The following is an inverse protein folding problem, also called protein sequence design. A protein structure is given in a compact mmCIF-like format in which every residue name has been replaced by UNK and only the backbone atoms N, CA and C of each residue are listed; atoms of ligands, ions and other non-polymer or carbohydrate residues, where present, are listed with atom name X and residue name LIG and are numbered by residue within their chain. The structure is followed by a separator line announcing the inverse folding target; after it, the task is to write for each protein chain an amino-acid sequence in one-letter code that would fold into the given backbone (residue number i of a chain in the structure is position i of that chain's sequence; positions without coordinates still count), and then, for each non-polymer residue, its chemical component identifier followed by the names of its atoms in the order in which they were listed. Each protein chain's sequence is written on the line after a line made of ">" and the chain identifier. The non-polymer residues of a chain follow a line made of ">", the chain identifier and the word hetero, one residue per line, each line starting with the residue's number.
data_IF_777467084324
#
_entry.id   IF_777467084324
#
_cell.length_a   1.000
_cell.length_b   1.000
_cell.length_c   1.000
_cell.angle_alpha   90.00
_cell.angle_beta   90.00
_cell.angle_gamma   90.00
#
_symmetry.space_group_name_H-M   'P 1'
#
loop_
_entity.id
_entity.type
_entity.pdbx_description
1 polymer ?
#
# COMPACT_ATOMS: atom_id res chain seq x y z
N UNK A 1 46.87 -31.01 -3.29
CA UNK A 1 45.66 -30.40 -2.87
C UNK A 1 44.55 -31.91 -3.10
N UNK A 2 44.15 -32.11 -1.60
CA UNK A 2 43.44 -33.30 -2.21
C UNK A 2 41.51 -33.41 -2.22
N UNK A 3 40.99 -34.25 -2.95
CA UNK A 3 40.08 -34.39 -3.48
C UNK A 3 39.03 -33.43 -2.41
N UNK A 4 38.80 -34.07 -1.24
CA UNK A 4 38.74 -33.39 -0.48
C UNK A 4 38.73 -32.36 0.29
N UNK A 5 39.53 -31.72 0.50
CA UNK A 5 39.96 -30.09 0.31
C UNK A 5 39.34 -29.40 -0.23
N UNK A 6 39.91 -29.57 -1.97
CA UNK A 6 39.15 -28.70 -2.88
C UNK A 6 37.55 -28.76 -2.86
N UNK A 7 36.70 -29.93 -2.40
CA UNK A 7 34.91 -29.87 -2.27
C UNK A 7 35.24 -28.93 -1.08
N UNK A 8 35.60 -28.91 0.02
CA UNK A 8 35.45 -28.09 1.18
C UNK A 8 35.74 -26.57 0.92
N UNK A 9 36.26 -26.33 0.09
CA UNK A 9 36.65 -24.92 -0.52
C UNK A 9 35.35 -24.96 -1.17
N UNK A 10 34.93 -25.33 -1.93
CA UNK A 10 33.77 -24.99 -2.66
C UNK A 10 32.76 -25.08 -2.25
N UNK A 11 32.36 -25.64 -1.11
CA UNK A 11 30.81 -25.53 0.11
C UNK A 11 31.21 -24.12 0.89
N UNK A 12 32.52 -23.75 0.84
CA UNK A 12 32.39 -22.87 2.32
C UNK A 12 32.01 -21.31 1.06
N UNK A 13 32.73 -21.26 -0.08
CA UNK A 13 32.45 -20.47 -1.58
C UNK A 13 31.05 -20.15 -1.40
N UNK A 14 29.87 -21.47 -1.64
CA UNK A 14 28.66 -21.36 -2.01
C UNK A 14 28.15 -20.77 -1.32
N UNK A 15 28.27 -21.44 0.36
CA UNK A 15 27.69 -20.36 1.00
C UNK A 15 28.08 -18.80 1.57
N UNK A 16 28.73 -18.24 1.35
CA UNK A 16 29.36 -17.01 1.21
C UNK A 16 28.58 -15.83 0.15
N UNK A 17 28.79 -16.84 -1.06
CA UNK A 17 28.19 -15.72 -2.63
C UNK A 17 26.05 -16.31 -2.60
N UNK A 18 25.35 -17.15 -1.76
CA UNK A 18 24.69 -17.20 -1.63
C UNK A 18 23.39 -16.84 -1.08
N UNK A 19 23.75 -15.68 -0.13
CA UNK A 19 22.61 -14.62 0.48
C UNK A 19 22.96 -13.14 0.10
N UNK A 20 21.77 -13.64 -1.33
CA UNK A 20 20.93 -12.40 -1.47
C UNK A 20 20.01 -12.31 -1.58
N UNK A 21 19.53 -13.19 -1.06
CA UNK A 21 17.85 -12.45 -0.33
C UNK A 21 17.39 -11.31 -0.76
N UNK A 22 17.00 -10.29 -1.85
CA UNK A 22 16.68 -9.60 -2.03
C UNK A 22 15.52 -8.90 -1.65
N UNK A 23 14.69 -8.81 -0.38
CA UNK A 23 13.36 -9.27 0.01
C UNK A 23 13.03 -7.49 -0.65
N UNK A 24 12.30 -7.58 -2.04
CA UNK A 24 11.47 -6.76 -2.59
C UNK A 24 10.91 -6.13 -1.80
N UNK A 25 10.60 -5.21 -1.25
CA UNK A 25 9.49 -4.44 -0.16
C UNK A 25 8.57 -4.16 -1.59
N UNK A 26 7.35 -4.48 -0.69
CA UNK A 26 6.36 -4.34 -2.05
C UNK A 26 6.28 -2.94 -2.32
N UNK A 27 5.75 -2.39 -3.48
CA UNK A 27 5.89 -1.47 -4.25
C UNK A 27 4.58 -0.92 -3.63
N UNK A 28 4.41 -0.19 -2.71
CA UNK A 28 3.40 0.61 -1.93
C UNK A 28 2.99 2.25 -2.75
N UNK A 29 1.53 1.91 -3.63
CA UNK A 29 1.00 3.40 -4.23
C UNK A 29 0.68 4.16 -3.12
N UNK A 30 1.37 5.46 -3.43
CA UNK A 30 1.69 6.47 -2.51
C UNK A 30 0.39 6.93 -2.07
N UNK A 31 -1.25 6.50 -2.27
CA UNK A 31 -2.06 7.24 -1.25
C UNK A 31 -2.48 6.27 -0.20
N UNK A 32 -1.44 4.74 -0.40
CA UNK A 32 -1.84 3.25 0.34
C UNK A 32 -1.04 3.81 1.52
N UNK A 33 0.10 4.32 1.30
CA UNK A 33 0.97 5.16 2.56
C UNK A 33 1.04 5.53 3.70
N UNK A 34 0.90 5.07 4.87
CA UNK A 34 0.18 5.59 5.40
C UNK A 34 1.34 6.70 6.24
N UNK A 35 2.70 6.85 6.29
CA UNK A 35 3.59 7.31 6.17
C UNK A 35 3.87 8.90 5.42
N UNK A 36 3.08 8.79 4.67
CA UNK A 36 2.93 10.24 3.61
C UNK A 36 2.25 11.23 4.17
N UNK A 37 1.90 12.65 3.83
CA UNK A 37 1.67 13.65 4.06
C UNK A 37 0.31 13.75 3.21
N UNK A 38 -1.40 13.63 3.64
CA UNK A 38 -2.20 13.84 3.35
C UNK A 38 -2.55 14.33 1.99
N UNK A 39 -1.94 15.71 1.74
CA UNK A 39 -1.66 15.90 0.17
C UNK A 39 -0.78 15.12 -0.68
N UNK A 40 0.31 14.67 -0.30
CA UNK A 40 0.55 13.62 -1.42
C UNK A 40 -0.42 12.40 -1.71
N UNK A 41 -0.97 12.19 -0.42
CA UNK A 41 -1.49 11.17 -0.60
C UNK A 41 -2.86 11.36 -1.93
N UNK A 42 -3.01 12.53 -0.87
CA UNK A 42 -4.74 13.12 -1.98
C UNK A 42 -4.52 13.29 -3.07
N UNK A 43 -3.41 14.21 -3.12
CA UNK A 43 -2.62 14.24 -5.14
C UNK A 43 -3.03 12.78 -5.68
N UNK A 44 -2.07 11.91 -5.51
CA UNK A 44 -1.94 10.86 -5.82
C UNK A 44 -3.51 10.03 -6.35
N UNK A 45 -4.19 9.92 -5.14
CA UNK A 45 -5.45 9.16 -5.14
C UNK A 45 -6.31 10.03 -6.90
N UNK A 46 -6.39 11.10 -6.36
CA UNK A 46 -6.93 11.92 -7.28
C UNK A 46 -6.49 11.94 -8.57
N UNK A 47 -5.40 11.85 -8.80
CA UNK A 47 -4.89 11.68 -10.22
C UNK A 47 -4.27 10.54 -10.90
N UNK A 48 -5.66 9.39 -10.18
CA UNK A 48 -5.74 8.03 -10.44
C UNK A 48 -7.10 8.16 -11.24
N UNK A 49 -8.21 8.80 -10.48
CA UNK A 49 -9.11 8.14 -10.50
C UNK A 49 -9.64 9.08 -11.62
N UNK A 50 -10.81 8.13 -12.41
CA UNK A 50 -11.72 9.02 -13.77
C UNK A 50 -12.86 10.07 -13.41
N UNK A 51 -13.24 10.58 -14.22
CA UNK A 51 -14.18 11.46 -13.84
C UNK A 51 -15.41 11.29 -13.04
N UNK A 52 -15.87 10.31 -13.78
CA UNK A 52 -16.83 9.33 -12.72
C UNK A 52 -16.80 9.06 -11.66
N UNK A 53 -15.84 9.12 -11.08
CA UNK A 53 -15.09 8.50 -9.52
C UNK A 53 -15.06 9.46 -8.97
N UNK A 54 -14.15 10.38 -9.53
CA UNK A 54 -14.37 12.11 -8.29
C UNK A 54 -15.53 12.39 -7.99
N UNK A 55 -16.36 12.69 -9.11
CA UNK A 55 -17.94 13.17 -9.09
C UNK A 55 -18.79 11.82 -7.88
N UNK A 56 -18.27 10.88 -8.39
CA UNK A 56 -19.24 9.53 -6.49
C UNK A 56 -18.38 10.03 -5.54
N UNK A 57 -17.22 10.55 -5.62
CA UNK A 57 -17.04 10.79 -4.22
C UNK A 57 -17.67 12.27 -3.03
N UNK A 58 -18.43 12.96 -4.56
CA UNK A 58 -19.26 14.19 -4.29
C UNK A 58 -20.86 13.52 -3.77
N UNK A 59 -21.39 12.66 -4.13
CA UNK A 59 -22.36 11.81 -4.22
C UNK A 59 -22.41 11.19 -2.87
N UNK A 60 -22.73 12.09 -1.47
CA UNK A 60 -22.77 11.51 -0.41
C UNK A 60 -24.48 11.23 -0.65
N UNK A 61 -24.86 9.61 -0.92
CA UNK A 61 -26.25 9.92 -0.60
C UNK A 61 -26.42 10.26 1.10
N UNK A 62 -27.50 10.73 1.31
CA UNK A 62 -27.78 10.80 2.71
C UNK A 62 -28.20 9.32 3.20
N UNK A 63 -26.89 8.73 3.61
CA UNK A 63 -27.39 7.58 3.87
C UNK A 63 -27.81 7.57 5.64
N UNK A 64 -28.79 8.27 6.25
CA UNK A 64 -29.94 8.53 7.17
C UNK A 64 -30.75 9.05 6.88
N UNK A 65 -31.96 8.35 7.39
CA UNK A 65 -33.19 8.84 6.95
C UNK A 65 -33.33 9.86 7.20
N UNK A 66 -33.58 10.65 6.21
CA UNK A 66 -33.97 12.06 6.69
C UNK A 66 -34.41 12.24 7.70
N UNK A 67 -33.91 13.27 9.35
CA UNK A 67 -34.29 13.25 10.35
C UNK A 67 -35.94 14.23 10.57
N UNK A 68 -37.31 13.86 10.87
CA UNK A 68 -38.16 14.84 10.45
C UNK A 68 -37.86 15.48 11.72
N UNK A 69 -37.68 16.79 11.45
CA UNK A 69 -38.17 17.76 12.58
C UNK A 69 -40.11 18.39 12.67
N UNK A 70 -40.13 17.70 14.01
CA UNK A 70 -41.92 18.10 14.48
C UNK A 70 -41.29 19.17 15.44
N UNK A 71 -41.33 20.38 15.35
CA UNK A 71 -41.24 21.78 16.32
C UNK A 71 -39.61 21.40 17.24
N UNK A 72 -39.71 20.84 18.37
CA UNK A 72 -38.67 20.61 18.95
C UNK A 72 -37.92 19.01 18.92
N UNK A 73 -38.96 18.10 18.57
CA UNK A 73 -38.19 16.89 18.31
C UNK A 73 -37.59 16.58 16.78
N UNK A 74 -36.94 15.77 17.31
CA UNK A 74 -36.05 15.03 15.95
C UNK A 74 -36.24 13.04 15.97
N UNK A 75 -37.01 12.95 14.66
CA UNK A 75 -37.14 11.42 15.05
C UNK A 75 -36.31 10.92 13.72
#
# INVERSE_FOLDING_TARGET
>A
MNKKTKALICSLIICLTGYSQQASAQYIEKYKDPGLGIEVRTHDLLGRMTLEEKVGQLLCPLGWEMYEKKGQEVT
#
